data_IF_444297629791
#
_entry.id   IF_444297629791
#
_cell.length_a   1.000
_cell.length_b   1.000
_cell.length_c   1.000
_cell.angle_alpha   90.00
_cell.angle_beta   90.00
_cell.angle_gamma   90.00
#
_symmetry.space_group_name_H-M   'P 1'
#
loop_
_entity.id
_entity.type
_entity.pdbx_description
1 polymer ?
#
# COMPACT_ATOMS: atom_id res chain seq x y z
N UNK A 1 17.03 -20.54 4.51
CA UNK A 1 16.23 -19.91 3.88
C UNK A 1 15.56 -19.23 5.26
N UNK A 2 15.95 -17.45 5.21
CA UNK A 2 14.84 -16.98 6.00
C UNK A 2 13.19 -16.98 5.40
N UNK A 3 12.30 -17.11 6.10
CA UNK A 3 10.86 -16.94 6.05
C UNK A 3 10.63 -15.88 6.07
N UNK A 4 10.08 -15.21 4.74
CA UNK A 4 9.33 -13.71 5.56
C UNK A 4 7.92 -14.05 5.45
N UNK A 5 7.20 -13.03 6.49
CA UNK A 5 6.33 -12.87 6.17
C UNK A 5 5.47 -11.68 5.27
N UNK A 6 3.98 -12.02 4.94
CA UNK A 6 3.18 -10.76 4.46
C UNK A 6 2.33 -10.12 5.54
N UNK A 7 2.80 -8.99 5.69
CA UNK A 7 1.19 -8.17 6.25
C UNK A 7 0.72 -7.28 5.61
N UNK A 8 -0.99 -7.16 5.18
CA UNK A 8 -1.59 -6.12 4.75
C UNK A 8 -2.18 -5.16 6.27
N UNK A 9 -2.04 -4.13 5.71
CA UNK A 9 -2.32 -2.42 6.75
C UNK A 9 -3.62 -2.37 5.80
N UNK A 10 -4.74 -2.77 6.14
CA UNK A 10 -5.85 -2.14 5.69
C UNK A 10 -7.34 -1.63 6.73
N UNK A 11 -8.45 -1.37 6.07
CA UNK A 11 -9.74 -0.91 6.76
C UNK A 11 -10.69 -1.58 7.46
N UNK A 12 -11.36 -1.70 7.85
CA UNK A 12 -12.10 -2.47 8.52
C UNK A 12 -13.34 -3.11 6.75
N UNK A 13 -13.41 -4.54 7.34
CA UNK A 13 -14.23 -5.23 5.69
C UNK A 13 -13.78 -5.53 4.79
N UNK A 14 -12.15 -5.18 4.59
CA UNK A 14 -11.19 -5.47 3.82
C UNK A 14 -10.20 -6.11 4.51
N UNK A 15 -10.29 -7.27 5.03
CA UNK A 15 -9.33 -7.38 6.26
C UNK A 15 -9.30 -8.95 6.00
N UNK A 16 -10.55 -9.86 5.58
CA UNK A 16 -10.76 -10.91 5.70
C UNK A 16 -10.32 -11.38 4.71
N UNK A 17 -10.24 -11.49 3.50
CA UNK A 17 -9.59 -11.55 2.28
C UNK A 17 -8.07 -12.19 2.24
N UNK A 18 -7.34 -10.84 3.17
CA UNK A 18 -5.84 -11.31 3.14
C UNK A 18 -5.21 -12.57 4.64
N UNK A 19 -6.22 -12.51 5.66
CA UNK A 19 -6.30 -13.34 6.74
C UNK A 19 -6.34 -14.77 5.95
N UNK A 20 -7.20 -14.99 4.96
CA UNK A 20 -7.54 -16.28 4.42
C UNK A 20 -6.56 -16.61 3.51
N UNK A 21 -5.62 -15.54 2.91
CA UNK A 21 -4.60 -15.64 2.43
C UNK A 21 -3.11 -16.18 3.03
N UNK A 22 -3.37 -15.68 4.38
CA UNK A 22 -2.06 -16.39 5.34
C UNK A 22 -1.57 -14.87 5.54
N UNK A 23 -2.02 -14.17 5.33
CA UNK A 23 -0.75 -12.75 5.25
C UNK A 23 -1.76 -12.56 7.27
N UNK A 24 -0.43 -11.84 7.77
CA UNK A 24 -0.78 -11.01 9.23
C UNK A 24 -1.91 -10.15 8.05
N UNK A 25 -2.91 -9.65 9.26
CA UNK A 25 -3.57 -8.25 9.11
C UNK A 25 -3.39 -7.36 10.31
N UNK A 26 -2.99 -6.11 9.93
CA UNK A 26 -3.62 -4.70 10.77
C UNK A 26 -4.78 -3.65 9.93
N UNK A 27 -5.62 -3.76 11.52
CA UNK A 27 -6.65 -2.36 11.00
C UNK A 27 -6.42 -1.52 11.16
N UNK A 28 -6.50 0.05 10.30
CA UNK A 28 -6.06 1.43 10.47
C UNK A 28 -7.26 1.72 10.11
N UNK A 29 -7.68 3.31 10.60
CA UNK A 29 -8.56 4.06 10.45
C UNK A 29 -7.89 5.25 9.44
N UNK A 30 -6.92 5.73 9.54
CA UNK A 30 -6.65 6.85 9.43
C UNK A 30 -4.74 6.54 9.01
N UNK A 31 -4.31 7.65 8.17
CA UNK A 31 -3.11 7.38 7.31
C UNK A 31 -1.80 7.77 8.78
N UNK A 32 -2.19 8.52 9.96
CA UNK A 32 -1.10 8.54 10.99
C UNK A 32 -0.55 6.65 11.58
N UNK A 33 -1.63 6.30 11.62
CA UNK A 33 -2.11 4.52 12.32
C UNK A 33 -0.89 3.69 10.94
N UNK A 34 -1.26 3.91 9.49
CA UNK A 34 -0.08 3.49 8.68
C UNK A 34 1.21 3.90 9.05
N UNK A 35 1.96 5.04 9.26
CA UNK A 35 2.83 5.54 9.62
C UNK A 35 3.36 4.80 11.12
N UNK A 36 2.62 4.55 11.87
CA UNK A 36 2.87 3.89 12.70
C UNK A 36 2.90 2.65 13.21
N UNK A 37 2.30 2.05 12.30
CA UNK A 37 2.37 0.21 11.77
C UNK A 37 3.96 0.01 10.98
N UNK A 38 3.95 0.81 10.11
CA UNK A 38 5.35 0.92 9.31
C UNK A 38 6.58 1.39 9.89
N UNK A 39 6.79 2.25 10.50
CA UNK A 39 7.45 2.54 11.66
C UNK A 39 7.47 1.24 12.64
N UNK A 40 6.91 0.75 13.12
CA UNK A 40 7.16 -0.58 13.68
C UNK A 40 7.70 -1.93 12.89
N UNK A 41 6.92 -2.05 11.83
CA UNK A 41 7.29 -3.38 11.03
C UNK A 41 8.55 -3.04 10.26
N UNK A 42 8.98 -1.90 9.92
CA UNK A 42 10.12 -1.89 8.60
C UNK A 42 12.25 -2.17 9.72
N UNK A 43 11.38 -2.41 11.16
CA UNK A 43 12.92 -2.10 11.49
C UNK A 43 13.04 -4.04 12.52
N UNK A 44 11.65 -4.66 12.36
CA UNK A 44 11.80 -5.65 13.28
C UNK A 44 12.26 -7.38 12.05
N UNK A 45 12.46 -6.83 10.54
CA UNK A 45 13.00 -7.73 9.56
C UNK A 45 12.48 -8.99 9.37
N UNK A 46 10.98 -8.85 9.84
CA UNK A 46 9.92 -10.11 9.89
C UNK A 46 9.09 -10.58 8.60
N UNK A 47 9.12 -9.11 8.09
CA UNK A 47 8.03 -9.03 7.15
C UNK A 47 8.84 -8.87 5.63
N UNK A 48 8.24 -9.36 4.65
CA UNK A 48 9.40 -9.20 3.13
C UNK A 48 8.36 -8.61 2.54
N UNK A 49 7.06 -8.55 2.53
CA UNK A 49 5.84 -7.17 1.57
C UNK A 49 5.35 -7.07 3.10
N UNK A 50 4.73 -5.27 2.66
CA UNK A 50 3.58 -4.77 3.55
C UNK A 50 2.90 -4.29 2.43
N UNK A 51 1.72 -4.95 2.43
CA UNK A 51 0.67 -4.69 1.44
C UNK A 51 0.00 -2.88 2.43
N UNK A 52 -0.09 -2.23 1.66
CA UNK A 52 -1.25 -1.08 2.39
C UNK A 52 -2.35 -0.59 1.11
N UNK A 53 -3.43 0.06 1.66
CA UNK A 53 -4.14 0.59 0.59
C UNK A 53 -3.57 1.94 0.48
N UNK A 54 -3.46 2.12 -0.79
CA UNK A 54 -3.26 3.08 -1.70
C UNK A 54 -3.67 4.64 -1.18
N UNK A 55 -5.19 4.52 -1.02
CA UNK A 55 -5.39 6.09 -0.48
C UNK A 55 -5.28 6.17 0.63
N UNK A 56 -4.86 5.55 1.85
CA UNK A 56 -4.49 5.51 2.64
C UNK A 56 -2.75 6.32 3.47
N UNK A 57 -1.89 5.37 1.81
CA UNK A 57 -0.11 5.23 2.22
C UNK A 57 -0.15 7.03 1.15
N UNK A 58 -1.08 7.26 0.78
CA UNK A 58 -0.65 8.49 -0.58
C UNK A 58 -1.12 9.73 0.25
N UNK A 59 -2.12 9.85 1.32
CA UNK A 59 -1.94 10.47 2.16
C UNK A 59 -0.86 11.08 3.30
N UNK A 60 -0.24 10.28 3.64
CA UNK A 60 1.13 10.15 4.09
C UNK A 60 1.93 11.60 3.66
N UNK A 61 2.65 12.45 4.64
CA UNK A 61 3.60 13.76 4.31
C UNK A 61 4.14 12.98 3.00
N UNK A 62 4.46 13.37 1.97
CA UNK A 62 5.96 13.17 1.59
C UNK A 62 7.00 12.49 1.58
N UNK A 63 7.40 13.50 2.76
CA UNK A 63 9.12 13.09 3.04
C UNK A 63 8.82 12.12 3.96
N UNK A 64 7.76 11.39 4.70
CA UNK A 64 7.85 10.44 5.55
C UNK A 64 7.34 9.18 4.44
N UNK A 65 6.52 9.73 3.98
CA UNK A 65 6.32 8.26 2.16
C UNK A 65 7.36 8.13 1.76
N UNK A 66 8.27 9.09 1.40
CA UNK A 66 9.70 7.98 0.26
C UNK A 66 10.56 7.64 1.71
N UNK A 67 10.78 8.03 2.84
CA UNK A 67 11.80 7.11 3.67
C UNK A 67 10.81 5.34 3.38
N UNK A 68 9.71 5.35 3.53
CA UNK A 68 9.23 4.07 3.49
C UNK A 68 9.06 3.61 1.79
N UNK A 69 8.55 4.25 0.61
CA UNK A 69 9.16 4.11 -0.51
C UNK A 69 10.76 3.65 -0.90
N UNK A 70 11.77 4.13 0.20
CA UNK A 70 13.00 3.71 -0.73
C UNK A 70 13.51 2.44 0.57
N UNK A 71 12.68 2.07 1.46
CA UNK A 71 13.07 0.94 2.45
C UNK A 71 13.22 -0.82 0.75
N UNK A 72 14.48 -1.34 1.25
CA UNK A 72 14.20 -2.58 0.57
C UNK A 72 13.84 -3.60 1.10
N UNK A 73 13.54 -3.79 2.51
CA UNK A 73 12.77 -4.40 3.13
C UNK A 73 12.55 -3.98 4.16
N UNK A 74 11.05 -4.29 4.84
CA UNK A 74 9.88 -4.84 3.85
C UNK A 74 9.56 -4.37 2.24
N UNK A 75 9.76 -4.93 1.70
CA UNK A 75 9.23 -3.67 0.40
C UNK A 75 7.32 -3.63 0.70
N UNK A 76 7.35 -2.15 0.36
CA UNK A 76 5.90 -1.53 0.51
C UNK A 76 4.88 -1.66 -0.85
N UNK A 77 3.89 -2.11 -0.16
CA UNK A 77 2.77 -2.31 -1.77
C UNK A 77 1.67 -2.00 -1.61
N UNK A 78 1.58 -0.59 -2.38
CA UNK A 78 0.26 0.42 -2.00
C UNK A 78 -0.63 -0.35 -3.28
N UNK A 79 -2.00 -0.87 -2.84
CA UNK A 79 -2.65 -1.72 -3.33
C UNK A 79 -4.36 -0.67 -3.11
N UNK A 80 -4.84 -0.41 -4.40
CA UNK A 80 -6.30 0.02 -4.31
C UNK A 80 -7.32 -0.83 -3.91
N UNK A 81 -7.77 -1.42 -2.69
CA UNK A 81 -8.08 -2.43 -2.15
C UNK A 81 -9.68 -2.06 -2.54
N UNK A 82 -10.54 -0.95 -3.15
CA UNK A 82 -11.44 -0.04 -2.83
C UNK A 82 -11.62 -0.55 -4.01
N UNK A 83 -12.62 -1.25 -4.39
CA UNK A 83 -13.22 -1.61 -5.95
C UNK A 83 -14.29 -0.75 -5.97
N UNK A 84 -13.81 1.14 -6.12
CA UNK A 84 -14.95 2.04 -6.37
C UNK A 84 -15.33 1.61 -7.91
N UNK A 85 -16.47 0.24 -8.21
CA UNK A 85 -17.03 0.60 -9.25
C UNK A 85 -16.48 -0.14 -10.57
N UNK A 86 -16.69 -0.08 -11.83
CA UNK A 86 -16.09 -0.81 -12.74
C UNK A 86 -14.38 0.44 -13.26
N UNK A 87 -14.19 0.38 -12.91
CA UNK A 87 -12.42 1.29 -13.22
C UNK A 87 -11.96 0.57 -13.73
N UNK A 88 -11.81 1.71 -15.35
CA UNK A 88 -10.97 1.01 -16.61
C UNK A 88 -9.56 0.64 -16.38
N UNK A 89 -8.87 -0.58 -16.54
CA UNK A 89 -7.48 -0.68 -15.95
C UNK A 89 -6.45 1.20 -16.67
N UNK A 90 -6.91 1.50 -17.54
CA UNK A 90 -6.54 2.62 -18.32
C UNK A 90 -6.85 3.89 -17.55
N UNK A 91 -7.81 3.73 -16.56
CA UNK A 91 -7.78 4.60 -15.40
C UNK A 91 -7.13 4.67 -14.54
N UNK A 92 -6.68 3.76 -14.08
CA UNK A 92 -5.62 3.04 -12.86
C UNK A 92 -4.37 3.70 -13.55
N UNK A 93 -4.37 3.55 -14.85
CA UNK A 93 -2.29 3.71 -15.39
C UNK A 93 -2.57 4.67 -15.56
N UNK A 94 -3.53 5.56 -15.84
CA UNK A 94 -3.81 7.23 -15.75
C UNK A 94 -3.34 7.93 -14.21
N UNK A 95 -3.92 7.25 -13.35
CA UNK A 95 -3.62 7.82 -11.79
C UNK A 95 -1.75 7.74 -11.45
N UNK A 96 -1.52 6.62 -11.86
CA UNK A 96 0.05 6.39 -11.98
C UNK A 96 0.69 7.28 -12.36
N UNK A 97 0.76 7.42 -13.75
CA UNK A 97 1.58 7.77 -14.36
C UNK A 97 1.61 9.61 -13.66
N UNK A 98 0.10 9.72 -13.77
CA UNK A 98 -0.21 11.38 -13.50
C UNK A 98 0.31 11.44 -11.68
N UNK A 99 0.81 10.67 -11.23
CA UNK A 99 1.72 10.71 -9.98
C UNK A 99 2.92 10.60 -9.98
N UNK A 100 3.36 9.90 -10.78
CA UNK A 100 5.05 9.64 -10.94
C UNK A 100 5.47 10.97 -11.60
N UNK A 101 5.03 11.53 -12.92
CA UNK A 101 5.29 12.32 -13.57
C UNK A 101 4.97 14.05 -13.22
N UNK A 102 3.79 13.89 -12.42
CA UNK A 102 3.40 15.30 -12.25
C UNK A 102 1.98 15.64 -13.51
N UNK A 103 1.72 15.09 -14.32
CA UNK A 103 1.02 15.39 -15.75
C UNK A 103 0.35 14.00 -15.99
N UNK A 104 -1.05 14.39 -16.89
CA UNK A 104 -1.88 13.30 -17.82
C UNK A 104 -1.37 12.78 -18.85
N UNK A 105 -1.07 11.73 -19.03
CA UNK A 105 -1.15 11.62 -20.71
C UNK A 105 -2.28 10.72 -21.09
N UNK A 106 -2.52 11.29 -22.23
CA UNK A 106 -4.02 10.84 -23.46
C UNK A 106 -3.25 9.58 -23.74
N UNK A 107 -3.54 8.42 -23.58
CA UNK A 107 -3.97 6.93 -23.52
C UNK A 107 -4.79 7.12 -24.86
N UNK A 108 -4.82 6.59 -25.97
CA UNK A 108 -5.63 7.08 -27.08
C UNK A 108 -5.94 5.68 -27.18
N UNK A 109 -6.90 5.17 -27.38
CA UNK A 109 -7.80 4.35 -27.21
C UNK A 109 -7.50 3.59 -29.39
#
# INVERSE_FOLDING_TARGET
MKSYKILAITEEGYDTGFRLAGCDVEMVENEKDVVLILQKYIDEKIYGIIIVDADLFYKIEEKKRRIFEESLLPSIVPLNLKIKGKRDAGEYLKEVVRRVLGYSIRIKE
#
